data_IF_618733852736
#
_entry.id   IF_618733852736
#
_cell.length_a   1.000
_cell.length_b   1.000
_cell.length_c   1.000
_cell.angle_alpha   90.00
_cell.angle_beta   90.00
_cell.angle_gamma   90.00
#
_symmetry.space_group_name_H-M   'P 1'
#
loop_
_entity.id
_entity.type
_entity.pdbx_description
1 polymer ?
#
# COMPACT_ATOMS: atom_id res chain seq x y z
N UNK A 1 2.15 17.37 13.00
CA UNK A 1 1.60 16.40 14.06
C UNK A 1 3.10 15.96 15.05
N UNK A 2 2.89 15.42 16.43
CA UNK A 2 4.10 15.38 17.45
C UNK A 2 3.40 14.57 18.40
N UNK A 3 4.05 12.78 17.97
CA UNK A 3 3.26 11.91 19.09
C UNK A 3 4.41 12.02 20.26
N UNK A 4 3.53 12.05 21.49
CA UNK A 4 4.23 11.81 22.57
C UNK A 4 3.93 10.38 23.03
N UNK A 5 4.72 10.04 24.08
CA UNK A 5 5.08 9.12 24.99
C UNK A 5 4.01 8.88 25.90
N UNK A 6 3.23 7.41 25.55
CA UNK A 6 1.73 7.31 26.54
C UNK A 6 0.61 6.90 25.16
N UNK A 7 0.89 7.33 24.02
CA UNK A 7 -0.47 6.62 23.15
C UNK A 7 0.07 5.15 22.51
N UNK A 8 -1.08 4.84 22.24
CA UNK A 8 -0.88 3.27 21.66
C UNK A 8 -0.28 3.51 20.32
N UNK A 9 0.64 2.37 20.08
CA UNK A 9 1.51 1.86 19.29
C UNK A 9 2.05 0.80 19.10
N UNK A 10 1.65 0.11 19.26
CA UNK A 10 1.50 -1.29 19.45
C UNK A 10 0.72 -1.79 18.04
N UNK A 11 1.37 -2.59 16.87
CA UNK A 11 1.44 -2.35 15.27
C UNK A 11 0.16 -2.40 15.25
N UNK A 12 -0.23 -1.59 13.79
CA UNK A 12 -1.44 -1.00 13.66
C UNK A 12 -1.81 -2.40 12.32
N UNK A 13 -3.23 -1.62 12.00
CA UNK A 13 -3.92 -2.37 10.76
C UNK A 13 -3.40 -2.10 9.32
N UNK A 14 -2.04 -1.65 9.29
CA UNK A 14 -1.53 -1.71 8.24
C UNK A 14 -0.73 -2.47 7.27
N UNK A 15 -0.93 -2.60 6.30
CA UNK A 15 -0.28 -3.36 5.49
C UNK A 15 0.84 -2.76 4.40
N UNK A 16 1.52 -3.18 4.46
CA UNK A 16 3.02 -2.58 3.24
C UNK A 16 3.15 -3.25 2.16
N UNK A 17 2.50 -2.82 0.86
CA UNK A 17 2.89 -3.66 -0.08
C UNK A 17 4.74 -3.44 -0.46
N UNK A 18 5.24 -4.88 -0.65
CA UNK A 18 6.38 -4.59 -0.85
C UNK A 18 6.75 -4.15 -2.66
N UNK A 19 6.96 -2.53 -2.33
CA UNK A 19 7.40 -2.10 -3.78
C UNK A 19 8.39 -2.87 -4.71
N UNK A 20 8.20 -3.00 -5.50
CA UNK A 20 9.85 -4.18 -5.88
C UNK A 20 10.95 -3.06 -5.88
N UNK A 21 11.12 -3.04 -4.85
CA UNK A 21 12.52 -2.64 -5.08
C UNK A 21 13.76 -3.09 -3.66
N UNK A 22 13.86 -4.58 -3.89
CA UNK A 22 14.06 -5.25 -2.49
C UNK A 22 14.27 -7.13 -3.25
N UNK A 23 14.09 -7.45 -4.68
CA UNK A 23 14.24 -8.64 -4.78
C UNK A 23 14.82 -9.00 -5.89
N UNK A 24 15.62 -9.69 -6.30
CA UNK A 24 16.37 -9.48 -7.42
C UNK A 24 15.59 -10.24 -8.48
N UNK A 25 15.52 -9.31 -9.65
CA UNK A 25 15.02 -9.24 -11.07
C UNK A 25 15.64 -10.85 -11.80
N UNK A 26 15.33 -11.61 -10.97
CA UNK A 26 15.53 -13.05 -11.83
C UNK A 26 14.29 -13.13 -12.76
N UNK A 27 14.12 -12.32 -13.74
CA UNK A 27 13.49 -13.00 -15.20
C UNK A 27 11.90 -12.98 -14.76
N UNK A 28 11.83 -11.79 -15.89
CA UNK A 28 10.25 -11.90 -16.52
C UNK A 28 9.42 -10.89 -16.98
N UNK A 29 9.70 -9.60 -17.21
CA UNK A 29 8.83 -8.39 -17.24
C UNK A 29 9.49 -8.48 -19.07
N UNK A 30 10.91 -7.97 -19.19
CA UNK A 30 10.98 -8.19 -20.39
C UNK A 30 12.07 -9.21 -21.06
N UNK A 31 12.97 -9.91 -20.68
CA UNK A 31 14.20 -10.77 -20.61
C UNK A 31 12.78 -12.14 -20.70
N UNK A 32 12.13 -12.51 -20.07
CA UNK A 32 10.94 -13.43 -20.11
C UNK A 32 10.12 -13.26 -21.28
N UNK A 33 9.91 -12.19 -21.60
CA UNK A 33 8.86 -11.91 -22.80
C UNK A 33 9.96 -12.29 -24.21
N UNK A 34 10.73 -11.88 -24.07
CA UNK A 34 11.66 -12.53 -25.21
C UNK A 34 12.08 -14.06 -25.61
N UNK A 35 12.60 -14.39 -23.85
CA UNK A 35 12.45 -16.01 -23.79
C UNK A 35 11.30 -16.74 -24.81
N UNK A 36 9.97 -16.13 -23.90
CA UNK A 36 8.92 -16.84 -24.41
C UNK A 36 8.52 -16.72 -25.63
N UNK A 37 8.70 -15.47 -26.19
CA UNK A 37 8.83 -14.44 -27.50
C UNK A 37 9.28 -15.55 -28.78
N UNK A 38 10.15 -15.91 -28.39
CA UNK A 38 11.60 -16.73 -28.96
C UNK A 38 11.01 -18.50 -28.99
N UNK A 39 10.50 -18.97 -27.93
CA UNK A 39 10.47 -20.23 -27.58
C UNK A 39 9.24 -20.61 -28.65
N UNK A 40 8.49 -19.77 -28.61
CA UNK A 40 7.06 -19.50 -29.24
C UNK A 40 7.19 -19.78 -30.89
N UNK A 41 8.51 -18.88 -31.18
CA UNK A 41 8.72 -18.71 -32.72
C UNK A 41 9.33 -20.32 -32.98
N UNK A 42 10.20 -21.03 -32.26
CA UNK A 42 10.95 -21.72 -32.32
C UNK A 42 10.56 -23.40 -32.47
N UNK A 43 8.98 -23.07 -31.43
CA UNK A 43 8.22 -24.58 -31.26
C UNK A 43 6.51 -24.46 -31.99
N UNK A 44 6.37 -23.11 -32.54
CA UNK A 44 4.76 -23.12 -32.78
C UNK A 44 3.64 -23.08 -31.57
N UNK A 45 4.18 -23.14 -30.47
CA UNK A 45 3.17 -22.76 -29.15
C UNK A 45 2.64 -21.82 -29.05
N UNK A 46 1.47 -21.61 -29.08
CA UNK A 46 0.43 -20.52 -29.17
C UNK A 46 0.59 -19.66 -27.74
N UNK A 47 1.34 -19.20 -27.08
CA UNK A 47 1.44 -17.66 -25.77
C UNK A 47 0.52 -16.58 -26.00
N UNK A 48 -0.42 -17.01 -27.00
CA UNK A 48 -1.21 -14.89 -27.26
C UNK A 48 -2.25 -15.54 -25.67
N UNK A 49 -2.42 -16.89 -25.31
CA UNK A 49 -3.40 -16.83 -24.40
C UNK A 49 -2.30 -16.53 -23.04
N UNK A 50 -1.07 -16.26 -22.54
CA UNK A 50 -0.06 -15.66 -21.87
C UNK A 50 -0.38 -14.39 -21.93
N UNK A 51 0.01 -13.75 -23.04
CA UNK A 51 -0.55 -12.50 -23.08
C UNK A 51 -1.60 -11.44 -23.35
N UNK A 52 -2.54 -12.19 -23.27
CA UNK A 52 -4.12 -11.75 -23.03
C UNK A 52 -4.81 -12.16 -21.89
N UNK A 53 -4.03 -13.01 -20.61
CA UNK A 53 -4.10 -13.02 -19.60
C UNK A 53 -3.72 -11.59 -18.39
N UNK A 54 -4.31 -10.44 -18.82
CA UNK A 54 -3.96 -9.37 -17.82
C UNK A 54 -3.83 -9.84 -16.69
N UNK A 55 -2.69 -9.60 -16.04
CA UNK A 55 -2.73 -8.91 -14.95
C UNK A 55 -2.62 -10.28 -13.93
N UNK A 56 -1.44 -11.10 -13.77
CA UNK A 56 -1.38 -12.20 -13.14
C UNK A 56 -1.81 -11.32 -11.97
N UNK A 57 -2.12 -11.24 -10.63
CA UNK A 57 -2.44 -10.95 -9.16
C UNK A 57 -1.27 -11.39 -8.78
N UNK A 58 -0.44 -11.46 -8.88
CA UNK A 58 0.78 -11.71 -7.92
C UNK A 58 0.98 -11.42 -6.83
N UNK A 59 0.56 -12.68 -5.88
CA UNK A 59 0.30 -12.14 -4.71
C UNK A 59 1.51 -11.45 -4.39
N UNK A 60 1.41 -10.16 -3.69
CA UNK A 60 2.08 -9.72 -3.41
C UNK A 60 2.69 -9.93 -1.81
N UNK A 61 3.41 -10.46 -0.98
CA UNK A 61 3.59 -10.27 0.11
C UNK A 61 3.37 -9.41 0.66
N UNK A 62 2.84 -9.16 1.47
CA UNK A 62 1.74 -8.25 2.19
C UNK A 62 2.25 -8.12 3.76
N UNK A 63 3.87 -7.21 4.01
CA UNK A 63 4.31 -7.51 5.45
C UNK A 63 3.33 -6.29 6.01
N UNK A 64 3.40 -6.47 7.77
CA UNK A 64 2.81 -5.65 8.63
C UNK A 64 3.49 -4.89 9.04
N UNK A 65 3.15 -3.48 9.75
CA UNK A 65 3.53 -2.84 10.07
C UNK A 65 3.99 -2.97 11.93
N UNK A 66 4.93 -3.65 12.45
CA UNK A 66 5.23 -4.26 13.28
C UNK A 66 4.79 -2.90 14.63
N UNK A 67 5.41 -3.14 15.75
CA UNK A 67 5.16 -2.34 16.87
C UNK A 67 5.94 -0.65 16.71
N UNK A 68 5.88 0.26 16.77
CA UNK A 68 6.41 1.32 17.20
C UNK A 68 6.79 2.39 18.23
N UNK A 69 7.48 3.29 18.30
CA UNK A 69 7.73 3.84 19.00
C UNK A 69 7.12 5.11 18.76
N UNK A 70 6.71 5.75 19.89
CA UNK A 70 6.49 7.80 19.60
C UNK A 70 7.66 8.57 18.99
N UNK A 71 8.81 7.88 19.26
CA UNK A 71 9.52 8.61 18.07
C UNK A 71 9.82 8.16 16.88
N UNK A 72 9.91 6.52 16.80
CA UNK A 72 9.54 6.26 15.21
C UNK A 72 8.07 7.19 14.31
N UNK A 73 6.90 6.77 15.46
CA UNK A 73 5.82 7.59 14.29
C UNK A 73 6.30 9.21 14.39
N UNK A 74 7.58 9.89 14.60
CA UNK A 74 7.74 11.10 14.84
C UNK A 74 8.62 11.28 13.35
N UNK A 75 9.57 10.26 13.13
CA UNK A 75 10.59 10.08 12.15
C UNK A 75 10.45 9.25 10.92
N UNK A 76 9.77 8.02 11.02
CA UNK A 76 9.20 7.12 9.85
C UNK A 76 8.13 7.40 9.28
N UNK A 77 7.98 7.10 8.03
CA UNK A 77 6.44 7.61 7.51
C UNK A 77 5.37 6.26 7.91
N UNK A 78 5.69 5.12 7.80
CA UNK A 78 5.26 3.91 8.06
C UNK A 78 4.89 4.12 9.81
N UNK A 79 5.29 4.09 10.60
CA UNK A 79 5.07 4.18 11.98
C UNK A 79 4.15 5.68 12.15
N UNK A 80 4.23 6.56 11.62
CA UNK A 80 3.36 8.09 11.30
C UNK A 80 2.21 7.20 11.02
N UNK A 81 1.85 6.74 9.94
CA UNK A 81 0.70 6.23 9.51
C UNK A 81 -0.15 5.47 9.98
N UNK A 82 1.04 4.63 10.88
CA UNK A 82 0.06 3.38 11.56
C UNK A 82 -0.28 4.34 13.20
N UNK A 83 0.84 4.88 13.62
CA UNK A 83 -0.11 5.61 14.83
C UNK A 83 -1.04 6.47 14.38
N UNK A 84 -1.22 7.42 13.12
CA UNK A 84 -2.43 8.33 12.77
C UNK A 84 -3.63 7.82 13.29
N UNK A 85 -3.98 6.55 12.42
CA UNK A 85 -5.20 5.91 12.28
C UNK A 85 -5.47 4.98 13.46
N UNK A 86 -4.13 4.65 14.35
CA UNK A 86 -4.91 4.37 16.00
C UNK A 86 -5.60 5.78 16.57
N UNK A 87 -4.67 6.64 16.36
CA UNK A 87 -5.60 7.79 16.91
C UNK A 87 -6.81 8.38 16.19
N UNK A 88 -7.18 7.73 14.93
CA UNK A 88 -8.50 8.18 14.26
C UNK A 88 -9.14 7.54 14.89
N UNK A 89 -9.01 5.94 15.17
CA UNK A 89 -9.75 5.02 16.12
C UNK A 89 -10.43 5.63 17.05
N UNK A 90 -9.14 5.73 17.79
CA UNK A 90 -9.16 5.80 19.25
C UNK A 90 -10.00 7.24 19.55
N UNK A 91 -10.26 8.13 18.50
CA UNK A 91 -11.28 9.26 18.83
C UNK A 91 -13.27 8.64 17.88
N UNK A 92 -12.72 8.33 16.57
CA UNK A 92 -13.86 8.11 16.02
C UNK A 92 -14.79 7.27 16.17
N UNK A 93 -13.92 5.76 16.84
CA UNK A 93 -14.88 4.88 17.15
C UNK A 93 -16.34 5.09 18.32
N UNK A 94 -15.58 5.78 19.43
CA UNK A 94 -16.73 6.65 20.46
C UNK A 94 -17.44 7.50 20.07
N UNK A 95 -16.97 8.29 19.11
CA UNK A 95 -17.61 9.50 19.06
C UNK A 95 -19.02 8.93 18.10
N UNK A 96 -18.49 8.06 16.64
CA UNK A 96 -19.33 7.71 15.90
C UNK A 96 -21.01 7.37 17.04
N UNK A 97 -20.52 6.52 17.92
CA UNK A 97 -21.75 6.02 18.48
C UNK A 97 -22.37 7.04 19.20
N UNK A 98 -21.48 8.31 20.05
CA UNK A 98 -21.75 9.03 20.53
C UNK A 98 -23.12 10.39 19.61
N UNK A 99 -22.50 10.38 18.19
CA UNK A 99 -23.42 11.18 17.85
C UNK A 99 -24.34 10.13 16.54
N UNK A 100 -24.67 8.88 17.12
CA UNK A 100 -25.70 8.08 16.17
C UNK A 100 -25.18 7.62 15.16
N UNK A 101 -24.10 7.47 14.35
CA UNK A 101 -24.03 6.70 13.29
C UNK A 101 -23.84 5.32 13.63
N UNK A 102 -25.10 4.70 12.98
CA UNK A 102 -25.19 3.42 12.78
C UNK A 102 -24.25 2.69 11.70
N UNK A 103 -23.16 1.52 12.22
CA UNK A 103 -22.75 0.68 11.17
C UNK A 103 -21.44 1.38 10.84
N UNK A 104 -20.77 2.28 11.99
CA UNK A 104 -19.53 2.91 11.58
C UNK A 104 -18.41 2.04 11.29
N UNK A 105 -17.99 1.31 10.45
CA UNK A 105 -16.64 0.35 10.24
C UNK A 105 -15.26 0.96 9.95
N UNK A 106 -13.96 0.61 10.97
CA UNK A 106 -12.71 1.06 10.58
C UNK A 106 -12.19 0.29 9.50
N UNK A 107 -11.68 1.23 8.27
CA UNK A 107 -11.25 0.22 7.45
C UNK A 107 -9.79 0.00 7.28
N UNK A 108 -9.74 -1.00 6.54
CA UNK A 108 -8.33 -1.50 6.63
C UNK A 108 -7.38 -0.32 5.64
N UNK A 109 -6.01 -0.74 6.07
CA UNK A 109 -5.26 0.56 5.91
C UNK A 109 -3.84 -0.37 4.70
N UNK A 110 -3.43 0.33 3.84
CA UNK A 110 -2.14 -0.58 3.08
C UNK A 110 -1.30 1.15 2.53
N UNK A 111 -0.19 0.72 2.82
CA UNK A 111 1.01 1.81 2.22
C UNK A 111 1.60 0.59 0.59
N UNK A 112 1.81 1.39 -0.36
CA UNK A 112 2.22 1.15 -1.41
C UNK A 112 3.44 2.14 -1.79
N UNK A 113 4.21 1.62 -2.91
CA UNK A 113 4.60 2.30 -3.84
C UNK A 113 4.64 2.66 -5.08
N UNK A 114 4.60 3.62 -5.88
CA UNK A 114 4.46 3.34 -7.73
C UNK A 114 3.18 3.09 -8.36
N UNK A 115 2.38 1.65 -7.73
CA UNK A 115 1.24 1.56 -8.13
C UNK A 115 0.89 0.25 -6.65
N UNK A 116 -0.82 0.19 -7.16
CA UNK A 116 -1.63 -1.02 -6.25
C UNK A 116 -2.47 -1.39 -7.10
N UNK A 117 -2.96 -2.60 -6.75
CA UNK A 117 -3.98 -3.42 -7.64
C UNK A 117 -4.78 -3.52 -6.36
N UNK A 118 -6.18 -2.70 -6.50
CA UNK A 118 -7.61 -2.96 -5.62
C UNK A 118 -8.55 -3.31 -6.26
N UNK A 119 -9.82 -3.31 -5.28
CA UNK A 119 -11.22 -4.14 -5.91
C UNK A 119 -11.31 -2.92 -6.50
N UNK A 120 -11.26 -1.72 -6.93
CA UNK A 120 -11.71 -0.57 -7.89
C UNK A 120 -10.51 -0.49 -8.54
N UNK A 121 -9.99 -1.83 -9.22
CA UNK A 121 -8.80 -1.89 -10.41
C UNK A 121 -7.73 -1.62 -9.80
N UNK A 122 -6.79 -0.90 -10.95
CA UNK A 122 -5.36 -0.76 -10.54
C UNK A 122 -5.24 0.73 -10.15
N UNK A 123 -4.34 1.16 -9.21
CA UNK A 123 -3.68 2.74 -8.89
C UNK A 123 -2.68 2.91 -9.09
N UNK A 124 -2.27 4.59 -9.62
CA UNK A 124 -0.85 4.81 -9.41
C UNK A 124 -0.49 6.11 -8.47
N UNK A 125 0.48 5.87 -7.59
CA UNK A 125 0.84 7.03 -7.04
C UNK A 125 0.44 8.52 -7.70
N UNK A 126 0.04 8.45 -8.80
CA UNK A 126 -0.28 10.08 -9.24
C UNK A 126 -1.68 10.47 -8.81
N UNK A 127 -2.57 9.46 -8.07
CA UNK A 127 -3.47 9.28 -7.51
C UNK A 127 -3.80 10.21 -5.95
N UNK A 128 -2.55 10.28 -5.63
CA UNK A 128 -2.61 10.32 -4.18
C UNK A 128 -3.25 9.47 -3.46
N UNK A 129 -3.76 9.69 -1.61
CA UNK A 129 -3.99 8.83 -1.13
C UNK A 129 -5.67 8.66 -1.66
N UNK A 130 -6.17 7.12 -1.42
CA UNK A 130 -7.71 7.00 -1.43
C UNK A 130 -8.54 6.30 -0.90
N UNK A 131 -9.46 6.22 -1.15
CA UNK A 131 -10.52 4.83 -0.24
C UNK A 131 -11.07 4.52 -1.25
N UNK A 132 -11.23 2.67 -1.41
CA UNK A 132 -11.62 1.64 -2.35
C UNK A 132 -12.96 0.84 -1.65
N UNK A 133 -14.01 1.83 -1.96
CA UNK A 133 -15.24 0.98 -1.00
C UNK A 133 -15.41 -0.54 -1.30
N UNK A 134 -15.26 -1.32 -2.44
CA UNK A 134 -15.01 -2.71 -2.75
C UNK A 134 -14.27 -3.48 -1.43
N UNK A 135 -12.98 -2.73 -0.85
CA UNK A 135 -11.95 -3.20 -0.17
C UNK A 135 -12.56 -2.81 1.21
N UNK A 136 -12.59 -1.82 1.33
CA UNK A 136 -13.06 -0.94 2.62
C UNK A 136 -11.74 -0.90 2.88
N UNK A 137 -10.88 -0.28 2.58
CA UNK A 137 -9.93 -0.06 2.43
C UNK A 137 -9.24 1.38 2.10
N UNK A 138 -8.17 1.83 3.16
CA UNK A 138 -7.63 3.33 3.07
C UNK A 138 -6.27 2.92 1.70
N UNK A 139 -5.85 3.39 1.14
CA UNK A 139 -4.26 3.58 0.34
C UNK A 139 -3.40 4.49 -0.10
N UNK A 140 -2.10 4.59 0.43
CA UNK A 140 -1.36 5.23 0.64
C UNK A 140 0.28 5.55 0.40
N UNK A 141 0.45 6.39 -1.07
CA UNK A 141 1.80 6.37 -1.20
C UNK A 141 3.01 7.04 -0.46
N UNK A 142 3.38 6.61 0.69
CA UNK A 142 4.53 7.29 1.42
C UNK A 142 5.85 7.73 0.90
N UNK A 143 5.82 7.54 -0.36
CA UNK A 143 7.08 8.21 -1.30
C UNK A 143 6.94 9.50 -1.83
N UNK A 144 5.53 9.66 -1.80
CA UNK A 144 5.04 11.22 -1.91
C UNK A 144 5.32 12.11 -0.70
N UNK A 145 5.26 11.36 0.47
CA UNK A 145 6.01 12.41 1.53
C UNK A 145 7.35 12.65 1.82
N UNK A 146 7.92 12.13 0.78
CA UNK A 146 9.91 12.19 0.49
C UNK A 146 9.68 13.81 -0.66
N UNK A 147 9.12 13.60 -2.13
CA UNK A 147 8.74 14.18 -2.85
C UNK A 147 8.40 15.38 -2.13
N UNK A 148 7.23 15.91 -1.30
CA UNK A 148 6.86 16.79 -0.43
C UNK A 148 8.21 17.93 0.33
N UNK A 149 8.71 16.73 0.57
CA UNK A 149 9.96 17.09 1.80
C UNK A 149 11.09 17.82 1.11
N UNK A 150 11.64 16.76 -0.48
CA UNK A 150 12.49 16.99 -0.66
C UNK A 150 12.99 18.43 -1.98
N UNK A 151 11.47 18.30 -2.69
CA UNK A 151 11.08 19.33 -4.02
C UNK A 151 9.96 20.50 -3.51
N UNK A 152 9.62 20.27 -2.33
CA UNK A 152 8.88 21.51 -2.13
C UNK A 152 8.91 22.09 -0.74
N UNK A 153 10.20 21.62 0.06
CA UNK A 153 10.57 21.94 1.49
C UNK A 153 9.44 21.34 2.30
N UNK A 154 8.69 20.94 2.46
CA UNK A 154 7.33 20.55 3.62
C UNK A 154 8.48 19.95 4.80
N UNK A 155 7.97 20.45 5.97
CA UNK A 155 8.62 20.00 7.18
C UNK A 155 7.57 19.14 8.25
#
# INVERSE_FOLDING_TARGET
MTFREGGQFEGGRVRKSAGGRGGIAVGGGAVGLIIVFLIAQFTGVDVSGLLQGGGSSQSQDLGEIGDCTAEQANTDPECRLSATLQALDAFWVPEASRIGVSGFEIPGAESFTGSVGTGCGNATSAVGPFYCPPDQGIYLDLDFFDVLRSRFGAS
#
